data_IF_286644147947
#
_entry.id   IF_286644147947
#
_cell.length_a   1.000
_cell.length_b   1.000
_cell.length_c   1.000
_cell.angle_alpha   90.00
_cell.angle_beta   90.00
_cell.angle_gamma   90.00
#
_symmetry.space_group_name_H-M   'P 1'
#
loop_
_entity.id
_entity.type
_entity.pdbx_description
1 polymer ?
#
# COMPACT_ATOMS: atom_id res chain seq x y z
N UNK A 1 -22.12 4.32 4.40
CA UNK A 1 -21.23 4.03 3.04
C UNK A 1 -21.84 3.32 2.16
N UNK A 2 -21.73 3.88 0.49
CA UNK A 2 -22.22 2.71 -0.34
C UNK A 2 -20.89 1.50 -0.08
N UNK A 3 -21.68 0.24 -0.01
CA UNK A 3 -21.06 -0.50 -0.02
C UNK A 3 -19.53 -0.48 -1.65
N UNK A 4 -18.49 -0.52 -1.40
CA UNK A 4 -17.36 -0.25 -2.39
C UNK A 4 -17.19 -0.94 -3.25
N UNK A 5 -17.78 -1.30 -4.58
CA UNK A 5 -17.78 -2.30 -5.27
C UNK A 5 -16.02 -2.28 -5.38
N UNK A 6 -15.46 -3.70 -4.97
CA UNK A 6 -13.75 -3.90 -5.64
C UNK A 6 -13.99 -4.91 -6.35
N UNK A 7 -14.17 -5.47 -7.94
CA UNK A 7 -13.98 -5.92 -9.07
C UNK A 7 -13.25 -7.45 -8.26
N UNK A 8 -11.77 -6.06 -8.43
CA UNK A 8 -10.36 -7.10 -8.43
C UNK A 8 -10.50 -8.38 -7.09
N UNK A 9 -11.14 -7.52 -5.91
CA UNK A 9 -11.56 -8.33 -4.52
C UNK A 9 -12.24 -9.37 -4.65
N UNK A 10 -13.50 -9.15 -5.26
CA UNK A 10 -14.84 -10.36 -5.65
C UNK A 10 -14.20 -11.60 -6.20
N UNK A 11 -13.02 -10.88 -7.45
CA UNK A 11 -12.93 -12.13 -8.55
C UNK A 11 -11.87 -13.13 -7.32
N UNK A 12 -10.30 -12.52 -6.93
CA UNK A 12 -9.60 -13.15 -6.25
C UNK A 12 -10.88 -13.87 -4.69
N UNK A 13 -12.23 -13.87 -4.00
CA UNK A 13 -12.43 -14.29 -3.57
C UNK A 13 -13.91 -15.59 -4.02
N UNK A 14 -13.79 -15.22 -5.34
CA UNK A 14 -14.73 -16.29 -5.76
C UNK A 14 -13.50 -17.44 -6.51
N UNK A 15 -12.22 -17.07 -6.90
CA UNK A 15 -11.59 -18.03 -6.83
C UNK A 15 -11.08 -19.09 -5.62
N UNK A 16 -11.00 -18.81 -4.51
CA UNK A 16 -10.31 -19.27 -3.57
C UNK A 16 -11.90 -20.39 -3.05
N UNK A 17 -10.57 -21.79 -2.29
CA UNK A 17 -11.40 -23.05 -2.34
C UNK A 17 -11.53 -22.98 -0.94
N UNK A 18 -12.42 -22.57 0.37
CA UNK A 18 -12.75 -22.02 1.71
C UNK A 18 -13.04 -23.63 2.48
N UNK A 19 -13.30 -25.00 1.57
CA UNK A 19 -13.11 -26.11 1.99
C UNK A 19 -11.52 -26.69 2.08
N UNK A 20 -10.35 -26.23 1.48
CA UNK A 20 -9.03 -26.49 1.56
C UNK A 20 -8.00 -25.58 1.45
N UNK A 21 -8.76 -24.23 2.65
CA UNK A 21 -8.03 -23.12 2.59
C UNK A 21 -6.81 -23.67 3.73
N UNK A 22 -5.53 -22.90 3.40
CA UNK A 22 -4.45 -23.27 4.51
C UNK A 22 -4.41 -22.85 5.43
N UNK A 23 -3.78 -22.68 6.41
CA UNK A 23 -3.93 -22.37 7.96
C UNK A 23 -3.51 -20.97 7.83
N UNK A 24 -2.21 -20.99 7.06
CA UNK A 24 -1.62 -19.95 7.01
C UNK A 24 -2.11 -18.96 5.53
N UNK A 25 -2.19 -17.96 5.47
CA UNK A 25 -2.43 -17.22 4.43
C UNK A 25 -1.97 -15.91 4.58
N UNK A 26 -1.09 -15.23 3.39
CA UNK A 26 -0.45 -13.86 3.33
C UNK A 26 -1.12 -13.04 2.21
N UNK A 27 -2.11 -12.41 2.54
CA UNK A 27 -2.39 -11.33 1.89
C UNK A 27 -1.71 -9.88 1.09
N UNK A 28 -0.25 -10.47 -0.13
CA UNK A 28 0.55 -9.04 -0.91
C UNK A 28 -0.37 -7.64 -1.35
N UNK A 29 0.59 -7.07 -1.49
CA UNK A 29 -0.08 -5.78 -2.31
C UNK A 29 0.27 -4.71 -2.20
N UNK A 30 0.01 -3.34 -2.97
CA UNK A 30 0.02 -2.43 -2.20
C UNK A 30 -0.78 -1.74 -1.26
N UNK A 31 -0.44 -0.31 -0.69
CA UNK A 31 -1.56 0.16 0.44
C UNK A 31 -2.52 1.02 -0.63
N UNK A 32 -4.23 0.45 0.44
CA UNK A 32 -5.17 1.28 -0.30
C UNK A 32 -5.78 0.16 -1.22
N UNK A 33 -5.20 -1.10 -1.32
CA UNK A 33 -5.19 -1.84 -2.60
C UNK A 33 -7.27 -2.55 -2.26
N UNK A 34 -7.07 -2.54 -1.04
CA UNK A 34 -8.20 -3.50 -0.31
C UNK A 34 -7.89 -4.77 0.22
N UNK A 35 -6.41 -5.02 0.92
CA UNK A 35 -5.85 -6.07 1.23
C UNK A 35 -6.88 -5.81 2.76
N UNK A 36 -7.23 -5.28 3.50
CA UNK A 36 -8.18 -5.33 4.93
C UNK A 36 -9.57 -5.64 4.63
N UNK A 37 -9.84 -5.36 3.42
CA UNK A 37 -10.92 -5.78 2.98
C UNK A 37 -11.30 -7.15 2.71
N UNK A 38 -10.21 -7.66 1.76
CA UNK A 38 -9.90 -9.51 1.59
C UNK A 38 -10.06 -10.14 2.74
N UNK A 39 -9.12 -9.75 3.52
CA UNK A 39 -8.47 -9.92 5.19
C UNK A 39 -9.70 -10.72 5.65
N UNK A 40 -10.92 -9.78 5.75
CA UNK A 40 -12.12 -9.37 6.26
C UNK A 40 -13.42 -10.01 5.97
N UNK A 41 -13.29 -10.12 4.26
CA UNK A 41 -14.32 -11.17 4.11
C UNK A 41 -14.06 -12.68 4.01
N UNK A 42 -12.61 -12.81 4.03
CA UNK A 42 -11.98 -14.08 4.18
C UNK A 42 -12.23 -14.59 5.42
N UNK A 43 -11.72 -13.85 6.19
CA UNK A 43 -12.55 -14.13 7.97
C UNK A 43 -14.04 -14.61 8.19
N UNK A 44 -14.79 -13.34 7.80
CA UNK A 44 -16.57 -13.73 7.84
C UNK A 44 -16.26 -15.27 7.10
N UNK A 45 -15.98 -15.19 5.87
CA UNK A 45 -16.51 -16.95 5.59
C UNK A 45 -16.25 -17.71 6.60
N UNK A 46 -14.89 -17.54 7.12
CA UNK A 46 -14.47 -18.90 8.24
C UNK A 46 -15.16 -18.64 9.31
N UNK A 47 -15.39 -17.52 9.85
CA UNK A 47 -15.94 -17.62 11.17
C UNK A 47 -17.74 -17.90 11.04
N UNK A 48 -18.01 -18.83 10.74
CA UNK A 48 -19.29 -18.82 10.35
C UNK A 48 -19.84 -20.00 12.10
N UNK A 49 -20.95 -18.93 12.47
CA UNK A 49 -21.51 -19.52 13.58
C UNK A 49 -22.17 -21.29 14.15
N UNK A 50 -21.56 -21.73 14.32
CA UNK A 50 -21.85 -23.46 15.09
C UNK A 50 -23.22 -23.49 15.15
N UNK A 51 -24.53 -22.41 15.94
CA UNK A 51 -25.18 -23.46 15.78
C UNK A 51 -26.69 -22.94 14.71
N UNK A 52 -26.38 -21.19 14.02
CA UNK A 52 -27.10 -20.41 13.20
C UNK A 52 -26.86 -20.93 11.64
N UNK A 53 -25.17 -21.01 11.12
CA UNK A 53 -24.68 -21.36 9.82
C UNK A 53 -24.48 -20.26 9.54
N UNK A 54 -24.60 -18.93 9.85
CA UNK A 54 -24.81 -17.45 9.33
C UNK A 54 -23.16 -17.07 9.54
N UNK A 55 -22.98 -16.23 8.44
CA UNK A 55 -21.77 -15.61 8.46
C UNK A 55 -21.51 -14.50 9.34
N UNK A 56 -20.62 -13.90 10.21
CA UNK A 56 -20.58 -13.17 11.67
C UNK A 56 -19.58 -11.86 10.55
N UNK A 57 -20.50 -11.22 9.64
CA UNK A 57 -19.30 -10.16 9.14
C UNK A 57 -19.32 -8.73 9.72
N UNK A 58 -21.05 -8.80 10.45
CA UNK A 58 -21.00 -7.17 11.19
C UNK A 58 -19.90 -7.22 12.22
N UNK A 59 -19.70 -8.91 13.22
CA UNK A 59 -19.06 -8.69 14.26
C UNK A 59 -17.36 -8.61 13.71
N UNK A 60 -17.08 -9.34 12.50
CA UNK A 60 -15.90 -8.79 12.20
C UNK A 60 -15.35 -7.94 11.65
N UNK A 61 -16.16 -6.83 10.92
CA UNK A 61 -15.98 -5.88 10.58
C UNK A 61 -15.90 -4.67 11.76
N UNK A 62 -16.83 -4.96 12.90
CA UNK A 62 -16.31 -4.27 14.24
C UNK A 62 -15.11 -4.27 14.82
N UNK A 63 -14.43 -5.40 14.70
CA UNK A 63 -13.06 -5.96 15.22
C UNK A 63 -14.01 -6.80 16.67
N UNK A 64 -15.41 -7.01 17.12
CA UNK A 64 -15.60 -7.78 18.45
C UNK A 64 -16.25 -8.92 18.41
N UNK A 65 -15.73 -9.50 16.68
CA UNK A 65 -16.11 -11.12 17.47
C UNK A 65 -15.23 -12.03 18.11
N UNK A 66 -15.09 -12.77 19.05
CA UNK A 66 -14.86 -13.58 20.11
C UNK A 66 -13.79 -14.88 19.66
N UNK A 67 -13.61 -14.93 18.39
CA UNK A 67 -13.22 -15.99 17.54
C UNK A 67 -12.27 -15.13 16.63
N UNK A 68 -11.98 -14.07 16.60
CA UNK A 68 -11.56 -12.84 15.81
C UNK A 68 -10.32 -12.26 16.73
N UNK A 69 -9.38 -11.96 16.15
CA UNK A 69 -8.12 -11.57 16.57
C UNK A 69 -7.58 -10.78 15.75
N UNK A 70 -7.74 -9.18 15.55
CA UNK A 70 -7.30 -8.34 14.84
C UNK A 70 -6.31 -7.57 15.26
N UNK A 71 -4.71 -7.74 15.32
CA UNK A 71 -4.00 -6.98 15.08
C UNK A 71 -3.27 -5.91 14.51
N UNK A 72 -3.63 -4.67 14.44
CA UNK A 72 -3.30 -3.58 14.08
C UNK A 72 -2.75 -2.51 14.30
N UNK A 73 -1.30 -3.26 14.40
CA UNK A 73 -0.01 -2.15 15.48
C UNK A 73 0.86 -1.65 14.11
N UNK A 74 1.32 -0.40 14.46
CA UNK A 74 2.38 0.68 12.96
C UNK A 74 3.35 -0.86 13.44
N UNK A 75 4.20 -1.27 14.71
CA UNK A 75 4.97 -2.05 14.32
C UNK A 75 4.49 -3.73 15.26
N UNK A 76 4.89 -4.48 14.50
CA UNK A 76 4.67 -5.89 15.35
C UNK A 76 5.62 -6.31 15.68
N UNK A 77 5.57 -6.22 17.16
CA UNK A 77 6.70 -6.75 18.50
C UNK A 77 6.46 -8.33 19.24
N UNK A 78 7.49 -9.04 19.61
CA UNK A 78 7.42 -10.21 20.10
C UNK A 78 6.03 -10.39 20.82
N UNK A 79 6.02 -9.71 21.72
CA UNK A 79 4.80 -9.98 22.79
C UNK A 79 3.39 -9.76 22.24
N UNK A 80 2.94 -9.42 20.84
CA UNK A 80 2.61 -9.63 20.10
C UNK A 80 1.77 -10.58 19.76
N UNK A 81 2.83 -11.51 19.63
CA UNK A 81 2.64 -12.95 18.76
C UNK A 81 2.58 -13.79 20.41
N UNK A 82 3.67 -13.98 21.30
CA UNK A 82 3.90 -14.57 22.25
C UNK A 82 4.42 -14.20 23.43
N UNK A 83 4.15 -14.66 24.17
CA UNK A 83 4.76 -14.25 25.85
C UNK A 83 5.99 -14.26 25.53
N UNK A 84 6.94 -13.41 26.57
CA UNK A 84 8.46 -13.19 26.98
C UNK A 84 8.67 -14.11 27.53
N UNK A 85 9.43 -15.19 27.62
CA UNK A 85 9.72 -15.80 29.00
C UNK A 85 10.37 -14.71 30.42
N UNK A 86 10.65 -13.91 29.71
CA UNK A 86 11.60 -12.88 31.00
C UNK A 86 10.57 -11.74 31.53
N UNK A 87 9.43 -12.05 30.84
CA UNK A 87 8.21 -10.57 30.93
C UNK A 87 7.11 -11.04 31.17
N UNK A 88 7.00 -12.21 31.75
CA UNK A 88 5.60 -12.97 32.09
C UNK A 88 4.43 -12.27 32.81
N UNK A 89 5.39 -11.53 33.88
CA UNK A 89 4.53 -11.48 34.89
C UNK A 89 3.93 -9.95 34.32
N UNK A 90 4.93 -9.10 33.62
CA UNK A 90 4.77 -7.55 32.74
C UNK A 90 3.43 -7.82 32.14
N UNK A 91 3.59 -9.19 31.34
CA UNK A 91 2.75 -9.33 29.67
C UNK A 91 1.08 -10.05 30.17
N UNK A 92 1.23 -10.63 31.54
CA UNK A 92 -0.07 -11.90 32.09
C UNK A 92 -0.96 -10.67 31.40
N UNK A 93 -1.90 -11.33 31.07
CA UNK A 93 -3.12 -10.68 30.59
C UNK A 93 -3.33 -10.05 29.23
N UNK A 94 -2.25 -9.86 28.84
CA UNK A 94 -2.31 -9.12 27.26
C UNK A 94 -2.46 -10.53 26.05
N UNK A 95 -4.00 -9.87 25.11
CA UNK A 95 -3.67 -10.82 24.39
C UNK A 95 -2.24 -10.91 23.74
N UNK A 96 -2.33 -12.77 22.87
CA UNK A 96 -1.45 -12.43 22.09
C UNK A 96 -1.31 -13.46 20.53
N UNK A 97 -0.87 -13.45 19.51
CA UNK A 97 -1.82 -14.09 18.72
C UNK A 97 -1.44 -15.93 18.85
N UNK A 98 -0.33 -16.08 19.47
CA UNK A 98 -0.63 -17.84 19.89
C UNK A 98 -1.42 -18.18 21.37
N UNK A 99 -1.59 -17.35 21.89
CA UNK A 99 -2.54 -17.67 23.48
C UNK A 99 -3.57 -17.97 22.48
N UNK A 100 -4.08 -16.42 21.83
CA UNK A 100 -5.28 -16.78 20.96
C UNK A 100 -6.26 -18.00 20.27
N UNK A 101 -4.97 -18.48 19.63
CA UNK A 101 -5.18 -19.40 18.81
C UNK A 101 -5.03 -21.07 19.24
N UNK A 102 -4.29 -20.63 20.32
CA UNK A 102 -4.16 -21.91 21.38
C UNK A 102 -5.59 -22.76 21.70
N UNK A 103 -6.85 -21.23 22.43
CA UNK A 103 -7.84 -22.11 22.50
C UNK A 103 -8.40 -22.35 21.98
N UNK A 104 -10.03 -23.27 21.94
CA UNK A 104 -10.73 -23.68 21.37
C UNK A 104 -12.12 -22.64 21.17
N UNK A 105 -12.81 -22.42 19.98
CA UNK A 105 -13.47 -21.61 19.35
C UNK A 105 -14.52 -21.50 20.25
N UNK A 106 -15.54 -20.45 20.59
CA UNK A 106 -16.33 -20.03 20.90
C UNK A 106 -17.57 -20.34 20.84
N UNK A 107 -17.96 -19.57 19.69
CA UNK A 107 -18.77 -19.15 19.18
C UNK A 107 -19.32 -19.83 17.57
N UNK A 108 -18.19 -19.30 17.03
CA UNK A 108 -17.92 -20.15 15.66
C UNK A 108 -17.21 -21.54 15.72
N UNK A 109 -17.43 -21.93 14.76
CA UNK A 109 -16.35 -23.23 13.82
C UNK A 109 -15.00 -22.88 14.04
N UNK A 110 -14.33 -21.93 13.60
CA UNK A 110 -13.37 -21.37 12.92
C UNK A 110 -12.63 -20.64 14.00
N UNK A 111 -11.29 -20.28 14.57
CA UNK A 111 -10.36 -19.14 15.23
C UNK A 111 -9.74 -18.38 13.91
N UNK A 112 -9.37 -16.91 14.03
CA UNK A 112 -9.22 -16.23 12.66
C UNK A 112 -8.37 -15.25 13.45
N UNK A 113 -7.04 -15.51 13.01
CA UNK A 113 -5.79 -13.77 13.77
C UNK A 113 -5.58 -13.47 12.30
N UNK A 114 -6.04 -11.82 12.32
CA UNK A 114 -5.10 -11.21 11.00
C UNK A 114 -4.34 -10.39 11.82
N UNK A 115 -3.09 -10.59 11.19
CA UNK A 115 -1.97 -9.60 11.50
C UNK A 115 -1.84 -8.56 10.43
N UNK A 116 -1.92 -7.35 10.78
CA UNK A 116 -1.75 -6.35 9.45
C UNK A 116 -0.21 -5.64 10.06
N UNK A 117 0.39 -5.23 8.67
CA UNK A 117 1.56 -4.46 8.82
C UNK A 117 2.51 -5.90 9.07
N UNK A 118 2.45 -6.86 8.76
CA UNK A 118 3.90 -8.24 8.93
C UNK A 118 4.59 -7.99 8.43
N UNK A 119 4.60 -6.87 7.68
CA UNK A 119 5.87 -6.31 7.15
C UNK A 119 7.53 -5.85 8.42
N UNK A 120 6.55 -5.44 9.49
CA UNK A 120 7.15 -5.15 10.67
C UNK A 120 7.69 -5.98 11.45
N UNK A 121 7.22 -7.23 11.31
CA UNK A 121 8.19 -8.20 12.51
C UNK A 121 9.27 -8.16 12.15
N UNK A 122 10.11 -8.31 13.27
CA UNK A 122 11.58 -8.64 13.13
C UNK A 122 11.51 -10.47 13.35
N UNK A 123 12.84 -11.31 13.38
CA UNK A 123 13.39 -12.52 12.98
C UNK A 123 12.66 -13.29 13.82
N UNK A 124 12.53 -12.75 15.71
CA UNK A 124 12.08 -13.27 16.73
C UNK A 124 10.57 -13.33 16.46
N UNK A 125 10.07 -12.20 16.10
CA UNK A 125 8.12 -12.35 16.10
C UNK A 125 8.02 -13.03 14.73
N UNK A 126 8.75 -13.39 13.67
CA UNK A 126 8.50 -14.13 12.61
C UNK A 126 8.75 -15.56 13.47
N UNK A 127 9.80 -16.02 14.04
CA UNK A 127 10.53 -17.47 14.68
C UNK A 127 9.37 -17.44 15.23
N UNK A 128 8.69 -16.98 16.63
CA UNK A 128 7.79 -17.25 17.41
C UNK A 128 6.68 -17.42 16.60
N UNK A 129 5.64 -16.88 15.48
CA UNK A 129 5.09 -17.93 14.78
C UNK A 129 5.11 -18.95 14.12
N UNK A 130 6.19 -19.56 13.49
CA UNK A 130 6.75 -20.86 12.66
C UNK A 130 5.64 -21.99 13.45
N UNK A 131 5.67 -21.80 15.07
CA UNK A 131 5.12 -23.20 16.08
C UNK A 131 3.40 -23.15 15.45
N UNK A 132 2.83 -21.89 15.56
CA UNK A 132 2.02 -21.83 14.79
C UNK A 132 1.57 -22.34 13.57
N UNK A 133 1.90 -22.20 12.74
CA UNK A 133 2.18 -22.09 11.41
C UNK A 133 2.56 -24.13 11.13
N UNK A 134 3.30 -24.36 11.52
CA UNK A 134 3.54 -25.77 11.38
C UNK A 134 2.84 -26.95 12.54
N UNK A 135 2.35 -26.68 13.39
CA UNK A 135 1.30 -27.16 14.37
C UNK A 135 -0.10 -26.40 14.49
N UNK A 136 -0.82 -26.35 13.64
CA UNK A 136 -2.02 -25.36 13.77
C UNK A 136 -2.46 -25.71 14.29
N UNK A 137 -3.30 -24.83 15.40
CA UNK A 137 -4.58 -26.05 16.28
C UNK A 137 -5.66 -26.09 15.64
N UNK A 138 -6.58 -27.19 15.95
CA UNK A 138 -7.38 -27.36 15.09
C UNK A 138 -8.26 -26.27 14.81
N UNK A 139 -8.69 -25.85 13.28
CA UNK A 139 -9.89 -24.74 13.11
C UNK A 139 -9.13 -23.40 13.15
N UNK A 140 -7.84 -23.21 13.34
CA UNK A 140 -7.26 -21.88 13.46
C UNK A 140 -7.01 -21.67 11.76
N UNK A 141 -6.91 -20.25 12.45
CA UNK A 141 -5.98 -19.57 10.65
C UNK A 141 -5.69 -18.43 11.11
N UNK A 142 -4.34 -17.99 10.21
CA UNK A 142 -3.64 -17.27 10.66
C UNK A 142 -3.54 -15.72 9.35
N UNK A 143 -4.11 -14.91 9.22
CA UNK A 143 -3.76 -13.98 7.90
C UNK A 143 -2.77 -12.76 8.24
N UNK A 144 -2.11 -12.68 7.86
CA UNK A 144 -1.04 -11.54 7.49
C UNK A 144 -1.35 -10.93 6.70
N UNK A 145 -1.37 -9.52 6.58
CA UNK A 145 -1.48 -8.42 5.31
C UNK A 145 0.02 -7.85 5.14
N UNK A 146 0.48 -7.59 4.46
CA UNK A 146 2.14 -7.10 3.68
C UNK A 146 1.99 -6.27 2.20
N UNK A 147 2.76 -5.31 2.38
CA UNK A 147 2.69 -4.28 1.13
C UNK A 147 4.12 -4.23 0.82
N UNK A 148 5.02 -5.29 1.44
CA UNK A 148 6.52 -5.62 0.79
C UNK A 148 6.50 -6.96 0.60
N UNK A 149 6.50 -7.40 -0.44
CA UNK A 149 6.62 -8.71 -0.94
C UNK A 149 8.00 -9.34 -0.81
N UNK A 150 8.17 -10.61 -0.51
CA UNK A 150 9.19 -11.49 0.11
C UNK A 150 9.83 -10.78 1.47
N UNK A 151 8.90 -9.83 2.15
CA UNK A 151 9.47 -9.69 3.25
C UNK A 151 9.59 -10.23 4.42
N UNK A 152 8.61 -11.61 4.64
CA UNK A 152 8.76 -12.52 5.75
C UNK A 152 10.02 -13.52 5.68
N UNK A 153 10.31 -14.56 6.30
CA UNK A 153 11.46 -15.62 5.94
C UNK A 153 10.80 -16.53 5.40
N UNK A 154 11.65 -17.59 4.39
CA UNK A 154 11.28 -18.06 3.48
C UNK A 154 10.26 -19.19 4.40
N UNK A 155 10.30 -19.38 5.53
CA UNK A 155 9.80 -20.88 6.35
C UNK A 155 8.60 -20.22 6.54
N UNK A 156 8.25 -18.74 6.57
CA UNK A 156 6.83 -18.61 6.49
C UNK A 156 6.10 -19.33 5.19
N UNK A 157 6.82 -18.34 4.13
CA UNK A 157 6.25 -18.29 2.72
C UNK A 157 5.38 -20.31 2.55
N UNK A 158 6.82 -20.66 2.69
CA UNK A 158 6.65 -22.40 2.91
C UNK A 158 5.67 -23.07 3.40
N UNK A 159 4.93 -22.19 4.05
CA UNK A 159 3.99 -22.93 5.11
C UNK A 159 2.15 -22.24 4.62
N UNK A 160 2.56 -20.80 3.90
CA UNK A 160 1.40 -20.07 4.20
C UNK A 160 1.34 -20.21 2.36
N UNK A 161 -0.50 -20.07 1.97
CA UNK A 161 -0.97 -19.75 0.64
C UNK A 161 -0.88 -17.74 0.67
N UNK A 162 0.20 -17.62 -0.61
CA UNK A 162 0.32 -16.18 -0.69
C UNK A 162 -0.89 -16.13 -1.77
N UNK A 163 -1.12 -14.74 -1.76
CA UNK A 163 -2.51 -13.92 -2.23
C UNK A 163 -2.07 -12.60 -2.71
N UNK A 164 -1.62 -12.52 -3.92
CA UNK A 164 -0.96 -11.17 -4.22
C UNK A 164 -2.34 -10.57 -5.07
N UNK A 165 -2.17 -9.16 -4.21
CA UNK A 165 -3.27 -8.41 -4.91
C UNK A 165 -2.23 -7.51 -6.08
N UNK A 166 -2.24 -7.51 -7.26
CA UNK A 166 -1.02 -6.63 -8.19
C UNK A 166 -2.05 -5.29 -8.11
N UNK A 167 -1.09 -4.09 -8.31
CA UNK A 167 -1.55 -2.72 -8.54
C UNK A 167 -2.44 -2.60 -9.83
N UNK A 168 -3.42 -1.69 -10.17
CA UNK A 168 -4.44 -1.59 -11.18
C UNK A 168 -3.97 -1.23 -12.44
N UNK A 169 -4.02 -1.40 -13.74
CA UNK A 169 -3.41 -0.50 -14.50
C UNK A 169 -4.41 0.71 -14.58
N UNK A 170 -3.85 1.20 -15.55
CA UNK A 170 -4.63 2.77 -15.63
C UNK A 170 -5.96 3.17 -16.40
N UNK A 171 -6.12 2.08 -17.42
CA UNK A 171 -7.23 1.70 -17.84
C UNK A 171 -8.50 1.28 -16.87
N UNK A 172 -8.09 0.34 -16.01
CA UNK A 172 -8.71 -0.86 -15.21
C UNK A 172 -9.33 0.66 -13.80
N UNK A 173 -8.41 1.47 -13.27
CA UNK A 173 -8.65 2.34 -12.67
C UNK A 173 -9.27 3.21 -13.10
N UNK A 174 -9.19 3.74 -14.02
CA UNK A 174 -10.34 4.72 -15.10
C UNK A 174 -11.70 4.21 -14.73
N UNK A 175 -11.79 3.30 -15.11
CA UNK A 175 -13.47 2.61 -15.34
C UNK A 175 -13.69 2.45 -13.89
N UNK A 176 -13.15 1.89 -12.81
CA UNK A 176 -13.61 1.59 -11.62
C UNK A 176 -13.87 3.13 -10.92
N UNK A 177 -12.95 4.00 -11.17
CA UNK A 177 -13.46 5.41 -10.63
C UNK A 177 -14.85 5.72 -11.04
N UNK A 178 -14.92 5.47 -12.88
CA UNK A 178 -16.18 6.16 -13.64
C UNK A 178 -17.20 5.27 -12.78
N UNK A 179 -17.35 3.90 -12.50
CA UNK A 179 -18.25 3.25 -11.95
C UNK A 179 -19.05 3.76 -10.52
N UNK A 180 -17.55 4.14 -9.89
CA UNK A 180 -17.88 4.85 -8.38
C UNK A 180 -18.23 6.11 -8.61
N UNK A 181 -18.73 7.02 -9.62
CA UNK A 181 -19.12 8.31 -10.07
C UNK A 181 -18.03 9.10 -9.65
N UNK A 182 -16.71 9.44 -9.86
CA UNK A 182 -16.11 9.87 -10.11
C UNK A 182 -15.57 9.73 -11.71
N UNK A 183 -16.41 10.49 -12.09
CA UNK A 183 -15.80 11.09 -13.71
C UNK A 183 -15.28 12.17 -14.43
N UNK A 184 -14.66 13.35 -13.33
CA UNK A 184 -14.21 14.61 -13.81
C UNK A 184 -12.84 14.39 -13.76
N UNK A 185 -12.14 12.97 -12.95
CA UNK A 185 -10.91 12.63 -12.68
C UNK A 185 -10.31 11.53 -13.48
N UNK A 186 -9.08 11.89 -13.93
CA UNK A 186 -8.14 10.71 -14.79
C UNK A 186 -7.14 10.14 -13.71
N UNK A 187 -6.71 8.78 -13.51
CA UNK A 187 -6.22 8.17 -12.95
C UNK A 187 -3.94 8.29 -13.25
N UNK A 188 -4.26 9.26 -13.86
CA UNK A 188 -2.96 10.21 -13.86
C UNK A 188 -2.91 11.47 -13.31
N UNK A 189 -4.02 12.12 -12.85
CA UNK A 189 -3.84 13.04 -11.78
C UNK A 189 -3.21 13.00 -10.47
N UNK A 190 -3.18 11.22 -10.34
CA UNK A 190 -2.41 10.87 -8.67
C UNK A 190 -1.34 10.17 -9.37
N UNK A 191 -0.34 10.29 -8.19
CA UNK A 191 0.83 9.41 -8.66
C UNK A 191 0.62 7.62 -8.50
N UNK A 192 1.36 6.78 -8.97
CA UNK A 192 0.66 6.14 -9.77
C UNK A 192 1.11 5.07 -8.21
N UNK A 193 1.46 5.54 -7.30
CA UNK A 193 1.55 4.74 -6.12
C UNK A 193 0.52 5.06 -5.46
N UNK A 194 -0.03 5.99 -5.65
CA UNK A 194 -1.64 5.97 -5.32
C UNK A 194 -2.70 5.13 -5.62
N UNK A 195 -3.36 3.87 -4.83
CA UNK A 195 -4.30 2.74 -4.73
C UNK A 195 -5.47 3.63 -5.17
N UNK A 196 -6.29 2.89 -5.24
CA UNK A 196 -7.97 3.46 -5.72
C UNK A 196 -8.82 3.51 -4.59
N UNK A 197 -8.34 3.10 -3.13
CA UNK A 197 -8.97 3.81 -1.76
C UNK A 197 -8.15 4.77 -1.24
N UNK A 198 -6.81 4.95 -1.77
CA UNK A 198 -6.29 6.24 -1.19
C UNK A 198 -6.51 7.34 -2.09
N UNK A 199 -7.36 6.64 -3.06
CA UNK A 199 -7.39 7.86 -4.73
C UNK A 199 -8.57 8.56 -4.04
N UNK A 200 -10.26 7.63 -3.19
CA UNK A 200 -11.25 8.08 -2.92
C UNK A 200 -10.79 8.84 -1.57
N UNK A 201 -10.28 8.62 -0.98
CA UNK A 201 -9.65 9.47 0.60
C UNK A 201 -8.80 10.71 0.03
N UNK A 202 -7.81 10.89 -0.86
CA UNK A 202 -7.82 12.25 -1.07
C UNK A 202 -8.94 13.09 -2.02
N UNK A 203 -9.43 12.36 -2.84
CA UNK A 203 -10.66 13.07 -3.09
C UNK A 203 -11.31 13.94 -2.15
N UNK A 204 -12.17 12.75 -1.16
CA UNK A 204 -13.14 13.48 0.12
C UNK A 204 -12.11 14.79 0.55
N UNK A 205 -10.88 14.68 0.72
CA UNK A 205 -10.04 15.96 1.67
C UNK A 205 -9.46 16.75 0.68
N UNK A 206 -9.58 16.85 -0.83
CA UNK A 206 -9.39 17.79 -1.60
C UNK A 206 -7.63 17.32 -2.07
N UNK A 207 -7.04 16.71 -1.39
CA UNK A 207 -5.38 16.37 -1.58
C UNK A 207 -4.80 16.10 -2.85
N UNK A 208 -6.02 15.79 -3.56
CA UNK A 208 -5.26 15.22 -5.04
C UNK A 208 -5.09 16.21 -6.10
N UNK A 209 -5.44 17.39 -5.16
CA UNK A 209 -4.73 18.83 -6.10
C UNK A 209 -3.15 19.34 -6.44
N UNK A 210 -2.59 18.59 -4.80
CA UNK A 210 -1.32 18.75 -4.85
C UNK A 210 -0.28 18.14 -5.97
N UNK A 211 -0.96 17.19 -6.34
CA UNK A 211 -0.40 16.46 -7.34
C UNK A 211 -0.13 17.07 -8.44
N UNK A 212 -1.43 17.33 -8.84
CA UNK A 212 -2.20 17.56 -10.12
C UNK A 212 -1.55 19.52 -10.27
N UNK A 213 -1.24 20.38 -9.44
CA UNK A 213 -0.62 21.58 -9.00
C UNK A 213 0.83 21.14 -9.21
N UNK A 214 1.43 20.07 -8.86
CA UNK A 214 2.79 20.35 -8.97
C UNK A 214 3.26 20.17 -10.37
N UNK A 215 2.79 19.02 -11.60
CA UNK A 215 2.69 18.92 -12.42
C UNK A 215 2.49 19.90 -13.17
N UNK A 216 1.24 20.89 -13.20
CA UNK A 216 1.13 22.17 -13.56
C UNK A 216 2.52 23.25 -13.59
N UNK A 217 2.54 23.29 -12.56
CA UNK A 217 4.22 24.07 -12.43
C UNK A 217 5.47 23.58 -13.23
N UNK A 218 5.25 21.96 -13.22
CA UNK A 218 6.59 22.02 -13.58
C UNK A 218 5.88 21.47 -15.33
N UNK A 219 5.07 21.69 -15.71
CA UNK A 219 4.78 21.74 -17.31
C UNK A 219 5.10 23.57 -17.75
N UNK A 220 4.54 24.44 -16.78
CA UNK A 220 5.10 26.24 -17.32
C UNK A 220 6.37 25.67 -17.12
N UNK A 221 7.38 25.49 -16.19
CA UNK A 221 8.60 26.00 -16.29
C UNK A 221 8.93 24.94 -17.47
N UNK A 222 8.96 23.95 -18.10
CA UNK A 222 9.60 23.75 -19.17
C UNK A 222 8.99 24.17 -20.63
N UNK A 223 7.74 24.45 -20.93
CA UNK A 223 7.26 25.04 -21.85
C UNK A 223 6.53 26.59 -22.20
N UNK A 224 7.18 26.99 -20.94
CA UNK A 224 6.72 28.62 -20.79
C UNK A 224 7.97 29.78 -20.22
N UNK A 225 8.65 28.32 -20.02
CA UNK A 225 10.46 28.79 -19.55
C UNK A 225 10.68 30.44 -18.73
N UNK A 226 9.44 29.44 -17.58
CA UNK A 226 9.24 30.22 -16.46
C UNK A 226 10.97 30.29 -15.72
N UNK A 227 10.90 31.33 -14.89
CA UNK A 227 12.01 31.46 -14.24
C UNK A 227 12.10 30.27 -12.59
N UNK A 228 13.63 30.08 -12.85
CA UNK A 228 13.63 28.63 -11.66
C UNK A 228 12.85 29.26 -10.51
N UNK A 229 13.65 30.49 -10.02
CA UNK A 229 13.26 31.24 -8.69
C UNK A 229 11.90 30.93 -8.64
N UNK A 230 10.96 31.39 -9.50
CA UNK A 230 9.58 31.80 -9.15
C UNK A 230 9.21 30.29 -9.56
N UNK A 231 9.75 29.49 -9.87
CA UNK A 231 8.95 27.50 -10.36
C UNK A 231 9.62 26.81 -8.77
N UNK A 232 10.53 27.40 -8.03
CA UNK A 232 11.16 27.03 -6.95
C UNK A 232 9.86 27.52 -6.02
N UNK A 233 10.01 28.72 -5.77
CA UNK A 233 8.73 29.21 -4.56
C UNK A 233 7.24 28.77 -4.89
N UNK A 234 6.44 28.37 -6.26
CA UNK A 234 5.50 27.98 -6.31
C UNK A 234 5.55 26.08 -6.19
N UNK A 235 6.91 25.57 -5.95
CA UNK A 235 6.77 24.15 -4.90
C UNK A 235 6.75 24.27 -3.68
N UNK A 236 7.56 25.57 -2.97
CA UNK A 236 7.73 25.27 -1.90
C UNK A 236 6.28 25.81 -1.20
N UNK A 237 5.12 26.88 -1.67
CA UNK A 237 4.46 27.06 -1.85
C UNK A 237 3.42 25.88 -1.76
N UNK A 238 3.29 24.83 -2.23
CA UNK A 238 2.55 23.98 -1.58
C UNK A 238 2.54 23.19 -0.21
N UNK A 239 1.18 22.62 0.42
CA UNK A 239 1.20 22.07 1.83
C UNK A 239 1.79 20.67 1.83
N UNK A 240 2.71 20.51 1.16
CA UNK A 240 3.41 18.79 1.41
C UNK A 240 4.77 18.65 1.49
N UNK A 241 5.19 18.15 2.25
CA UNK A 241 6.99 17.97 2.69
C UNK A 241 7.06 17.70 1.82
N UNK A 242 8.83 18.02 2.03
CA UNK A 242 10.00 17.65 1.09
C UNK A 242 10.11 16.24 0.46
N UNK A 243 9.86 14.92 1.11
CA UNK A 243 9.81 13.72 0.62
C UNK A 243 8.90 13.47 -0.08
N UNK A 244 7.76 14.07 -0.10
CA UNK A 244 6.62 14.16 -1.08
C UNK A 244 6.95 14.81 -2.45
N UNK A 245 7.25 16.00 -2.60
CA UNK A 245 8.14 16.76 -3.64
C UNK A 245 8.91 15.86 -4.50
N UNK A 246 9.76 15.07 -3.65
CA UNK A 246 11.10 13.92 -4.12
C UNK A 246 10.12 12.96 -4.88
N UNK A 247 9.12 12.45 -4.21
CA UNK A 247 8.46 11.38 -4.75
C UNK A 247 7.62 11.90 -5.95
N UNK A 248 7.11 13.26 -5.84
CA UNK A 248 6.02 13.51 -7.17
C UNK A 248 7.39 13.48 -8.54
N UNK A 249 8.45 14.38 -8.27
CA UNK A 249 9.38 14.28 -8.95
C UNK A 249 10.07 13.06 -10.08
N UNK A 250 9.80 12.11 -8.66
CA UNK A 250 10.60 10.53 -9.18
C UNK A 250 9.02 10.03 -9.70
N UNK A 251 8.41 10.40 -9.58
CA UNK A 251 6.79 9.88 -10.29
C UNK A 251 6.30 10.53 -11.69
N UNK A 252 6.30 11.65 -12.00
CA UNK A 252 7.29 12.77 -13.19
C UNK A 252 8.02 12.16 -14.51
N UNK A 253 9.27 12.00 -14.22
CA UNK A 253 10.21 10.92 -14.42
C UNK A 253 10.19 9.87 -15.14
N UNK A 254 9.72 9.39 -14.02
CA UNK A 254 8.88 7.47 -14.13
C UNK A 254 7.69 7.36 -15.45
N UNK A 255 7.12 8.01 -15.14
CA UNK A 255 5.58 8.41 -16.92
C UNK A 255 6.13 8.87 -17.90
N UNK A 256 7.20 9.45 -17.83
CA UNK A 256 7.80 10.49 -19.07
C UNK A 256 8.40 8.94 -19.51
N UNK A 257 9.55 8.54 -18.70
CA UNK A 257 9.99 7.33 -19.31
C UNK A 257 9.16 6.22 -19.89
N UNK A 258 8.10 5.95 -19.13
CA UNK A 258 7.58 4.78 -19.52
C UNK A 258 7.06 4.91 -21.11
N UNK A 259 5.97 6.32 -20.62
CA UNK A 259 5.26 6.55 -22.20
C UNK A 259 6.12 6.59 -23.17
N UNK A 260 7.32 7.01 -23.17
CA UNK A 260 8.64 7.04 -24.29
C UNK A 260 8.93 5.60 -24.36
N UNK A 261 9.58 4.69 -23.89
CA UNK A 261 10.05 3.31 -23.66
C UNK A 261 8.97 2.56 -24.97
N UNK A 262 7.61 2.63 -23.83
CA UNK A 262 5.89 1.98 -24.56
C UNK A 262 5.58 2.52 -25.74
N UNK A 263 5.86 3.73 -26.35
CA UNK A 263 5.31 4.66 -27.30
C UNK A 263 3.75 4.57 -26.62
N UNK A 264 3.20 4.82 -25.58
CA UNK A 264 2.16 5.07 -25.29
C UNK A 264 1.69 6.25 -25.06
N UNK A 265 0.67 7.13 -25.61
CA UNK A 265 0.17 8.41 -24.73
C UNK A 265 -0.13 8.81 -24.07
N UNK A 266 0.11 9.90 -23.38
CA UNK A 266 -0.29 10.51 -22.39
C UNK A 266 -1.69 11.26 -22.11
N UNK A 267 -2.38 10.97 -21.40
CA UNK A 267 -3.24 11.58 -20.74
C UNK A 267 -3.54 12.59 -19.38
N UNK A 268 -4.76 13.17 -19.30
CA UNK A 268 -4.97 13.71 -17.77
C UNK A 268 -4.06 15.04 -17.91
N UNK A 269 -3.44 15.46 -16.94
CA UNK A 269 -2.40 16.31 -16.90
C UNK A 269 -0.83 15.74 -17.37
N UNK A 270 -0.37 15.24 -17.73
CA UNK A 270 0.45 14.99 -18.50
C UNK A 270 0.21 15.20 -20.14
N UNK A 271 -0.79 15.32 -20.44
CA UNK A 271 -0.68 15.62 -22.17
C UNK A 271 -0.17 16.07 -22.86
N UNK A 272 0.30 17.61 -22.31
CA UNK A 272 1.22 18.07 -22.71
C UNK A 272 2.60 17.51 -23.56
N UNK A 273 3.11 16.75 -22.02
CA UNK A 273 4.41 16.44 -22.75
C UNK A 273 4.62 15.11 -23.59
N UNK A 274 3.77 15.13 -24.45
CA UNK A 274 3.44 14.19 -25.79
C UNK A 274 4.42 14.49 -27.18
N UNK A 275 4.30 15.78 -27.08
CA UNK A 275 4.77 16.56 -28.06
C UNK A 275 6.67 17.05 -27.39
N UNK A 276 7.09 16.43 -25.89
CA UNK A 276 8.11 16.57 -26.04
C UNK A 276 9.62 16.27 -26.38
N UNK A 277 10.52 16.25 -26.45
CA UNK A 277 11.73 15.62 -27.00
C UNK A 277 12.68 15.49 -25.33
N UNK A 278 12.58 14.38 -24.52
CA UNK A 278 13.56 14.36 -23.41
C UNK A 278 14.33 13.27 -24.11
N UNK A 279 15.19 13.62 -23.22
CA UNK A 279 17.10 12.70 -23.34
C UNK A 279 16.67 11.24 -22.30
N UNK A 280 16.39 10.04 -22.52
CA UNK A 280 15.81 9.03 -21.79
C UNK A 280 17.30 8.95 -20.78
N UNK A 281 18.45 8.86 -21.43
CA UNK A 281 19.23 8.29 -20.03
C UNK A 281 19.54 9.34 -19.75
N UNK A 282 19.55 10.69 -19.62
CA UNK A 282 19.61 11.76 -18.69
C UNK A 282 18.34 11.53 -17.18
N UNK A 283 17.39 11.46 -17.79
CA UNK A 283 15.93 11.15 -17.13
C UNK A 283 16.46 9.96 -16.22
N UNK A 284 17.00 8.69 -16.36
CA UNK A 284 17.03 7.46 -16.13
C UNK A 284 17.57 7.97 -14.50
N UNK A 285 19.11 8.82 -15.12
CA UNK A 285 20.14 9.43 -14.06
C UNK A 285 19.73 9.94 -13.07
N UNK A 286 19.21 10.80 -13.51
CA UNK A 286 17.95 11.71 -12.60
C UNK A 286 17.11 10.77 -11.65
N UNK A 287 16.30 10.04 -12.03
CA UNK A 287 15.49 9.45 -11.67
C UNK A 287 16.49 8.41 -10.77
N UNK A 288 17.58 8.19 -10.71
CA UNK A 288 18.28 7.20 -9.93
C UNK A 288 18.91 8.22 -8.74
N UNK A 289 19.43 9.37 -9.14
CA UNK A 289 20.01 10.31 -8.17
C UNK A 289 18.43 11.01 -7.01
N UNK A 290 17.41 10.97 -7.49
CA UNK A 290 16.32 11.24 -6.69
C UNK A 290 15.65 10.24 -5.69
N UNK A 291 16.10 8.65 -6.26
CA UNK A 291 15.89 7.63 -5.37
C UNK A 291 17.10 7.36 -4.05
N UNK A 292 18.02 7.69 -4.59
CA UNK A 292 19.63 7.71 -3.70
C UNK A 292 18.92 8.87 -2.33
N UNK A 293 18.86 10.10 -3.11
CA UNK A 293 18.21 10.94 -2.13
C UNK A 293 17.22 10.86 -0.84
N UNK A 294 16.10 10.25 -1.48
CA UNK A 294 14.99 9.60 -1.19
C UNK A 294 15.02 8.85 -0.12
N UNK A 295 16.58 8.06 -0.12
CA UNK A 295 16.88 6.71 0.83
C UNK A 295 18.05 7.25 1.53
N UNK A 296 18.59 8.06 1.51
CA UNK A 296 19.32 9.01 2.62
C UNK A 296 18.31 9.92 3.16
N UNK A 297 17.42 10.80 3.00
CA UNK A 297 16.70 11.74 3.45
C UNK A 297 16.64 11.71 5.15
N UNK A 298 16.52 10.18 5.69
CA UNK A 298 16.00 10.10 6.85
C UNK A 298 17.33 9.80 7.94
N UNK A 299 18.59 10.30 7.31
CA UNK A 299 19.98 10.01 7.51
C UNK A 299 20.68 11.42 8.07
N UNK A 300 19.92 12.21 6.76
CA UNK A 300 20.90 13.52 6.80
C UNK A 300 19.98 14.66 7.60
N UNK A 301 20.47 15.17 9.09
CA UNK A 301 19.68 15.62 9.15
C UNK A 301 19.56 17.28 9.13
N UNK A 302 20.08 17.84 8.26
CA UNK A 302 19.33 19.26 7.40
C UNK A 302 19.72 19.21 5.72
N UNK A 303 18.53 19.05 5.30
CA UNK A 303 18.56 18.66 4.02
C UNK A 303 17.85 20.20 3.12
N UNK A 304 18.68 20.82 2.36
CA UNK A 304 18.15 22.46 2.38
C UNK A 304 17.44 22.16 0.94
N UNK A 305 16.10 22.54 1.15
CA UNK A 305 14.49 22.07 0.12
C UNK A 305 15.29 23.05 -1.40
N UNK A 306 15.46 24.74 -1.39
CA UNK A 306 15.46 24.79 -2.00
C UNK A 306 16.70 24.62 -3.12
N UNK A 307 17.78 24.44 -2.67
CA UNK A 307 19.47 23.85 -3.26
C UNK A 307 18.61 22.60 -4.22
N UNK A 308 17.95 21.20 -3.27
CA UNK A 308 17.58 19.92 -4.10
C UNK A 308 17.02 20.78 -5.42
N UNK A 309 15.79 21.49 -4.95
CA UNK A 309 14.69 21.63 -6.20
C UNK A 309 15.65 22.64 -7.21
N UNK A 310 16.46 23.62 -6.80
CA UNK A 310 17.32 23.97 -7.88
C UNK A 310 18.28 23.34 -8.78
N UNK A 311 19.01 22.45 -7.91
CA UNK A 311 19.60 21.27 -8.85
C UNK A 311 18.61 20.28 -9.84
N UNK A 312 17.57 19.89 -9.33
CA UNK A 312 16.99 19.14 -10.19
C UNK A 312 15.83 19.58 -10.99
N UNK A 313 15.51 21.05 -11.08
CA UNK A 313 15.37 21.79 -12.22
C UNK A 313 15.94 22.31 -12.81
N UNK A 314 17.16 22.27 -12.88
CA UNK A 314 18.35 22.68 -14.03
C UNK A 314 18.86 21.13 -14.60
N UNK A 315 18.46 20.05 -13.81
CA UNK A 315 19.27 19.14 -14.94
C UNK A 315 17.77 18.64 -15.64
N UNK A 316 17.06 18.75 -14.87
CA UNK A 316 14.99 18.61 -16.01
C UNK A 316 15.86 19.53 -17.25
N UNK A 317 15.93 20.63 -17.14
CA UNK A 317 16.10 21.70 -18.22
C UNK A 317 17.04 21.31 -19.15
N UNK A 318 18.17 20.79 -18.84
CA UNK A 318 18.92 20.12 -19.67
C UNK A 318 19.24 18.69 -19.98
N UNK A 319 17.77 18.00 -19.53
CA UNK A 319 17.31 16.76 -20.35
C UNK A 319 16.28 16.85 -21.40
N UNK A 320 15.88 18.04 -21.43
CA UNK A 320 14.58 18.48 -23.02
C UNK A 320 16.19 18.34 -23.60
N UNK A 321 15.85 17.69 -25.17
CA UNK A 321 16.81 17.84 -26.75
C UNK A 321 15.84 19.13 -26.88
N UNK A 322 16.43 20.57 -26.89
CA UNK A 322 15.90 21.79 -27.76
C UNK A 322 15.69 21.61 -29.35
#
# INVERSE_FOLDING_TARGET
MKSLDLPWIINILSTLSFSNLPHGIIISGPDGIGKKILANAISSRLLINKTTNIENSDLVNSNSHPDYFYLNNEKVLLHNITFRKNKWDDEKGQRNVNDFLSKTPSISINKVAVIVNAQTMNDESQNALLKSLEEPSPNSYIIMITNRPKCLLNTIYSRCQVINIPSLKIDDLNKWLINNGVSDVNALDFPSFTSPLKILEELENNQHLNFKQFIKIITEFIFNNSDTNSTIKNIISLDIDLIMKINYLIEFLKIILKSRLLSEDLSGVFKDFNSSNFNNLKISNLMNELNALRYDYFKVPQINETHILNYFLSELKNSIKI
#
